data_IF_352878974387
#
_entry.id   IF_352878974387
#
_cell.length_a   1.000
_cell.length_b   1.000
_cell.length_c   1.000
_cell.angle_alpha   90.00
_cell.angle_beta   90.00
_cell.angle_gamma   90.00
#
_symmetry.space_group_name_H-M   'P 1'
#
loop_
_entity.id
_entity.type
_entity.pdbx_description
1 polymer ?
#
# COMPACT_ATOMS: atom_id res chain seq x y z
N UNK A 1 2.71 2.25 -13.70
CA UNK A 1 1.85 1.76 -12.21
C UNK A 1 2.44 2.97 -10.83
N UNK A 2 3.60 2.23 -11.58
CA UNK A 2 4.29 2.98 -9.73
C UNK A 2 3.79 4.62 -9.48
N UNK A 3 4.02 6.03 -10.30
CA UNK A 3 3.87 7.13 -10.26
C UNK A 3 1.93 7.08 -9.92
N UNK A 4 1.15 6.19 -10.32
CA UNK A 4 -0.49 6.22 -9.98
C UNK A 4 -0.42 5.56 -8.53
N UNK A 5 0.22 4.54 -7.95
CA UNK A 5 -0.12 3.93 -6.79
C UNK A 5 0.24 4.99 -5.55
N UNK A 6 1.83 5.64 -6.11
CA UNK A 6 2.52 6.79 -5.18
C UNK A 6 1.17 7.89 -4.79
N UNK A 7 0.82 8.25 -6.30
CA UNK A 7 -0.09 9.30 -5.88
C UNK A 7 -1.26 9.39 -4.83
N UNK A 8 -2.32 7.62 -5.17
CA UNK A 8 -3.49 7.20 -5.13
C UNK A 8 -2.78 6.81 -3.10
N UNK A 9 -1.73 6.58 -2.81
CA UNK A 9 -1.40 6.31 -1.59
C UNK A 9 -0.91 7.84 -0.75
N UNK A 10 -0.28 8.91 -1.25
CA UNK A 10 0.44 9.81 -1.13
C UNK A 10 -0.76 11.07 -0.64
N UNK A 11 -1.81 11.00 -1.33
CA UNK A 11 -2.26 12.21 -2.01
C UNK A 11 -3.97 11.63 -1.18
N UNK A 12 -4.36 10.79 -1.41
CA UNK A 12 -5.69 9.82 -1.33
C UNK A 12 -6.13 9.34 -0.20
N UNK A 13 -4.87 8.55 0.41
CA UNK A 13 -4.67 7.52 1.66
C UNK A 13 -5.51 6.21 0.63
N UNK A 14 -5.38 6.15 -0.50
CA UNK A 14 -5.91 4.77 -0.53
C UNK A 14 -4.45 3.53 -1.11
N UNK A 15 -4.96 2.75 -0.25
CA UNK A 15 -3.72 1.32 -0.30
C UNK A 15 -4.27 0.55 -1.34
N UNK A 16 -3.21 0.21 -2.38
CA UNK A 16 -3.43 -0.74 -2.84
C UNK A 16 -2.40 -1.74 -2.99
N UNK A 17 -3.23 -3.31 -3.25
CA UNK A 17 -2.66 -4.35 -2.57
C UNK A 17 -2.64 -5.19 -4.23
N UNK A 18 -2.06 -6.53 -3.78
CA UNK A 18 -2.18 -7.54 -4.70
C UNK A 18 -2.19 -8.76 -3.38
N UNK A 19 -3.24 -9.03 -3.57
CA UNK A 19 -3.59 -10.26 -2.46
C UNK A 19 -2.93 -10.67 -1.36
N UNK A 20 -3.21 -9.07 -0.76
CA UNK A 20 -2.50 -8.51 0.58
C UNK A 20 -1.22 -8.23 0.74
N UNK A 21 -0.24 -8.27 -0.42
CA UNK A 21 0.67 -7.23 -0.26
C UNK A 21 0.42 -5.75 -0.87
N UNK A 22 1.31 -4.81 -0.28
CA UNK A 22 1.17 -3.49 -1.03
C UNK A 22 2.10 -3.19 -1.86
N UNK A 23 1.48 -1.89 -2.43
CA UNK A 23 2.60 -2.28 -3.59
C UNK A 23 3.41 -0.88 -3.68
N UNK A 24 2.38 0.19 -2.36
CA UNK A 24 3.47 1.26 -2.69
C UNK A 24 4.55 1.48 -1.72
N UNK A 25 5.34 2.45 -2.33
CA UNK A 25 6.94 1.97 -1.93
C UNK A 25 7.95 0.69 -2.16
N UNK A 26 7.48 0.19 -3.25
CA UNK A 26 7.88 -0.88 -3.51
C UNK A 26 8.80 -0.44 -4.74
N UNK A 27 9.72 -1.71 -5.14
CA UNK A 27 10.27 -1.46 -6.40
C UNK A 27 9.51 -2.33 -7.24
N UNK A 28 10.18 -2.06 -8.43
CA UNK A 28 9.78 -3.05 -10.18
C UNK A 28 9.46 -4.45 -9.80
N UNK A 29 11.12 -4.68 -9.44
CA UNK A 29 11.05 -6.09 -8.71
C UNK A 29 9.96 -6.77 -7.59
N UNK A 30 10.21 -6.02 -7.08
CA UNK A 30 9.20 -7.09 -5.91
C UNK A 30 7.38 -6.64 -6.73
N UNK A 31 6.91 -5.63 -7.22
CA UNK A 31 6.04 -5.71 -7.79
C UNK A 31 5.70 -6.74 -8.86
N UNK A 32 6.45 -6.96 -9.93
CA UNK A 32 6.60 -7.87 -10.63
C UNK A 32 6.55 -9.59 -9.90
N UNK A 33 7.13 -9.92 -8.78
CA UNK A 33 7.61 -10.98 -8.03
C UNK A 33 5.63 -11.39 -7.09
N UNK A 34 5.28 -9.98 -7.01
CA UNK A 34 3.66 -10.01 -6.42
C UNK A 34 2.90 -10.35 -7.40
N UNK A 35 2.74 -10.07 -8.63
CA UNK A 35 2.35 -10.63 -10.24
C UNK A 35 2.41 -12.30 -9.91
N UNK A 36 3.54 -12.19 -10.01
CA UNK A 36 3.81 -13.74 -10.31
C UNK A 36 3.72 -14.52 -8.95
N UNK A 37 3.36 -14.47 -8.11
CA UNK A 37 2.97 -15.16 -6.83
C UNK A 37 1.62 -15.42 -7.40
N UNK A 38 0.69 -14.81 -7.09
CA UNK A 38 -0.61 -14.27 -7.72
C UNK A 38 -1.08 -15.20 -8.96
N UNK A 39 -0.16 -15.24 -9.97
CA UNK A 39 -0.26 -16.56 -10.89
C UNK A 39 -0.02 -17.93 -11.16
N UNK A 40 0.67 -18.19 -9.60
CA UNK A 40 0.96 -19.56 -8.74
C UNK A 40 -0.09 -19.95 -8.55
N UNK A 41 -0.79 -18.89 -7.42
CA UNK A 41 -1.45 -19.71 -6.68
C UNK A 41 -3.23 -19.60 -7.37
N UNK A 42 -3.62 -19.06 -8.33
CA UNK A 42 -4.75 -18.48 -8.97
C UNK A 42 -5.13 -19.31 -10.12
N UNK A 43 -3.54 -19.81 -10.54
CA UNK A 43 -3.53 -20.33 -12.01
C UNK A 43 -3.82 -19.99 -13.31
N UNK A 44 -4.11 -18.02 -12.88
CA UNK A 44 -4.21 -17.38 -14.31
C UNK A 44 -3.26 -16.68 -14.93
N UNK A 45 -3.14 -16.10 -15.93
CA UNK A 45 -2.47 -15.39 -16.60
C UNK A 45 -1.85 -14.32 -16.22
N UNK A 46 -2.39 -13.97 -14.96
CA UNK A 46 -2.14 -12.66 -14.68
C UNK A 46 -0.55 -11.74 -14.11
N UNK A 47 -0.93 -10.67 -15.11
CA UNK A 47 0.87 -9.65 -14.80
C UNK A 47 0.31 -8.02 -14.68
N UNK A 48 1.13 -7.59 -14.99
CA UNK A 48 1.31 -6.13 -15.09
C UNK A 48 0.46 -5.46 -15.80
N UNK A 49 0.10 -6.36 -17.11
CA UNK A 49 -0.50 -5.68 -18.52
C UNK A 49 -1.79 -6.19 -17.78
N UNK A 50 -2.43 -6.94 -17.19
CA UNK A 50 -3.93 -7.18 -16.71
C UNK A 50 -4.18 -5.99 -15.77
N UNK A 51 -3.27 -6.15 -14.53
CA UNK A 51 -3.90 -4.69 -13.87
C UNK A 51 -3.60 -3.66 -14.01
N UNK A 52 -2.96 -3.19 -14.63
CA UNK A 52 -2.72 -1.90 -15.21
C UNK A 52 -4.17 -1.06 -15.98
N UNK A 53 -4.25 -1.54 -16.87
CA UNK A 53 -6.07 -1.17 -17.30
C UNK A 53 -7.28 -0.99 -16.03
N UNK A 54 -7.13 -2.03 -15.46
CA UNK A 54 -7.78 -1.85 -13.39
C UNK A 54 -7.18 -0.71 -12.86
N UNK A 55 -5.51 -0.54 -12.58
CA UNK A 55 -4.97 0.19 -11.94
C UNK A 55 -5.56 1.76 -12.43
N UNK A 56 -5.87 2.21 -13.88
CA UNK A 56 -6.02 3.42 -14.68
C UNK A 56 -7.61 3.42 -14.48
N UNK A 57 -8.33 2.49 -14.67
CA UNK A 57 -9.88 3.04 -14.51
C UNK A 57 -10.05 3.50 -13.18
N UNK A 58 -9.39 2.78 -12.07
CA UNK A 58 -9.74 3.19 -10.60
C UNK A 58 -8.56 4.75 -10.40
N UNK A 59 -8.22 5.41 -11.43
CA UNK A 59 -7.57 6.31 -11.09
C UNK A 59 -8.19 7.85 -11.60
N UNK A 60 -9.58 7.43 -12.35
CA UNK A 60 -10.12 8.27 -12.52
C UNK A 60 -11.39 8.51 -11.85
N UNK A 61 -11.70 7.59 -10.94
CA UNK A 61 -12.64 7.77 -9.79
C UNK A 61 -12.25 8.60 -8.58
N UNK A 62 -12.84 9.06 -7.91
CA UNK A 62 -12.86 9.63 -6.37
C UNK A 62 -12.28 9.07 -5.31
N UNK A 63 -11.58 8.06 -5.44
CA UNK A 63 -11.74 7.31 -4.67
C UNK A 63 -10.67 8.09 -2.85
N UNK A 64 -10.92 8.05 -2.20
CA UNK A 64 -10.63 8.30 -0.52
C UNK A 64 -10.63 6.95 0.28
N UNK A 65 -8.96 7.24 1.29
CA UNK A 65 -9.58 6.24 2.66
C UNK A 65 -9.76 5.04 2.08
N UNK A 66 -9.32 4.50 1.48
CA UNK A 66 -9.80 3.15 1.39
C UNK A 66 -8.47 1.38 0.99
N UNK A 67 -8.76 0.24 1.27
CA UNK A 67 -7.94 -0.71 0.80
C UNK A 67 -8.25 -0.73 -0.19
N UNK A 68 -7.63 -1.73 -1.36
CA UNK A 68 -7.98 -1.89 -2.30
C UNK A 68 -6.99 -3.07 -2.82
N UNK A 69 -7.58 -4.31 -3.17
CA UNK A 69 -6.70 -5.52 -3.82
C UNK A 69 -7.28 -5.56 -5.55
N UNK A 70 -5.69 -4.70 -5.65
CA UNK A 70 -5.68 -4.61 -7.30
C UNK A 70 -5.76 -6.17 -7.77
N UNK A 71 -5.31 -7.47 -7.13
CA UNK A 71 -5.09 -8.69 -7.96
C UNK A 71 -6.21 -9.39 -7.68
N UNK A 72 -7.35 -9.39 -6.82
CA UNK A 72 -8.89 -9.78 -6.78
C UNK A 72 -9.24 -8.90 -7.79
N UNK A 73 -9.73 -7.93 -7.92
CA UNK A 73 -10.24 -7.35 -8.82
C UNK A 73 -9.99 -7.44 -10.11
N UNK A 74 -8.54 -7.53 -10.38
CA UNK A 74 -8.35 -8.20 -11.54
C UNK A 74 -8.75 -9.31 -12.44
N UNK A 75 -8.92 -10.43 -11.18
CA UNK A 75 -8.91 -11.79 -11.53
C UNK A 75 -10.79 -11.69 -11.84
N UNK A 76 -11.54 -10.81 -10.58
CA UNK A 76 -12.86 -10.99 -11.38
C UNK A 76 -12.91 -10.23 -12.72
N UNK A 77 -12.66 -9.04 -12.87
CA UNK A 77 -12.56 -8.98 -14.23
C UNK A 77 -12.14 -9.72 -15.48
N UNK A 78 -10.94 -10.39 -15.50
CA UNK A 78 -10.63 -11.61 -16.52
C UNK A 78 -11.46 -12.56 -16.28
N UNK A 79 -12.38 -13.06 -15.49
CA UNK A 79 -13.59 -13.61 -14.95
C UNK A 79 -14.89 -13.57 -15.74
N UNK A 80 -15.02 -12.25 -15.40
CA UNK A 80 -16.10 -11.33 -16.24
C UNK A 80 -16.02 -11.46 -17.94
N UNK A 81 -14.58 -11.29 -18.17
CA UNK A 81 -14.37 -11.33 -20.01
C UNK A 81 -14.18 -12.22 -20.65
N UNK A 82 -14.12 -13.92 -19.67
CA UNK A 82 -14.51 -15.40 -20.07
C UNK A 82 -15.73 -15.52 -20.16
N UNK A 83 -16.56 -15.18 -19.40
CA UNK A 83 -17.68 -15.42 -18.94
C UNK A 83 -19.02 -14.73 -20.39
N UNK A 84 -18.33 -13.40 -20.27
CA UNK A 84 -19.40 -12.25 -21.22
C UNK A 84 -18.99 -12.38 -22.58
N UNK A 85 -17.66 -12.95 -23.15
CA UNK A 85 -16.79 -12.72 -24.46
C UNK A 85 -16.83 -11.32 -24.89
N UNK A 86 -17.34 -11.18 -26.14
CA UNK A 86 -17.50 -9.87 -27.35
C UNK A 86 -18.43 -8.99 -26.60
N UNK A 87 -19.55 -9.24 -25.57
CA UNK A 87 -20.50 -8.19 -24.87
C UNK A 87 -19.55 -8.26 -23.21
N UNK A 88 -18.33 -8.79 -22.79
CA UNK A 88 -17.59 -8.07 -21.80
C UNK A 88 -17.79 -6.18 -21.40
N UNK A 89 -17.85 -5.72 -20.26
CA UNK A 89 -17.55 -4.18 -20.26
C UNK A 89 -16.13 -4.19 -20.29
N UNK A 90 -15.82 -2.94 -20.51
CA UNK A 90 -14.60 -2.43 -20.87
C UNK A 90 -14.54 -1.80 -19.18
N UNK A 91 -12.85 -2.18 -18.77
CA UNK A 91 -12.41 -1.99 -17.49
C UNK A 91 -13.27 -0.91 -16.82
N UNK A 92 -12.88 0.42 -17.66
CA UNK A 92 -13.65 1.32 -16.92
C UNK A 92 -14.89 1.31 -16.01
N UNK A 93 -16.17 0.89 -16.96
CA UNK A 93 -17.35 0.69 -16.65
C UNK A 93 -17.40 -0.67 -15.58
N UNK A 94 -16.49 -1.56 -15.82
CA UNK A 94 -16.42 -2.62 -15.05
C UNK A 94 -15.97 -2.03 -13.55
N UNK A 95 -14.62 -1.15 -13.37
CA UNK A 95 -14.24 -0.91 -12.21
C UNK A 95 -15.23 0.28 -11.70
N UNK A 96 -15.84 0.93 -12.43
CA UNK A 96 -16.77 2.35 -11.63
C UNK A 96 -17.85 1.47 -10.84
N UNK A 97 -18.54 0.27 -11.81
CA UNK A 97 -19.51 -0.77 -10.88
C UNK A 97 -19.03 -0.96 -10.14
N UNK A 98 -18.05 -2.40 -9.76
CA UNK A 98 -17.69 -2.75 -8.52
C UNK A 98 -16.80 -1.79 -7.47
N UNK A 99 -16.70 -0.36 -7.73
CA UNK A 99 -16.30 0.43 -6.77
C UNK A 99 -17.02 1.41 -6.67
N UNK A 100 -18.12 1.84 -7.27
CA UNK A 100 -19.22 2.55 -6.77
C UNK A 100 -19.58 3.29 -5.48
N UNK A 101 -19.61 2.43 -4.45
CA UNK A 101 -20.11 2.04 -3.45
C UNK A 101 -18.79 3.35 -2.40
N UNK A 102 -17.47 3.39 -2.97
CA UNK A 102 -16.51 3.94 -2.48
C UNK A 102 -16.28 5.69 -3.42
N UNK A 103 -16.76 5.76 -4.69
CA UNK A 103 -16.66 7.26 -5.89
C UNK A 103 -16.95 7.99 -5.20
N UNK A 104 -16.03 9.40 -5.14
CA UNK A 104 -17.02 10.71 -4.18
C UNK A 104 -17.08 10.70 -2.59
N UNK A 105 -16.61 9.36 -2.01
CA UNK A 105 -16.92 9.13 -0.76
C UNK A 105 -15.63 9.72 0.23
N UNK A 106 -15.38 10.74 0.57
CA UNK A 106 -14.41 11.42 1.25
C UNK A 106 -14.00 11.13 2.68
N UNK A 107 -14.89 11.14 3.33
CA UNK A 107 -15.35 10.69 5.05
C UNK A 107 -13.91 10.33 4.97
N UNK A 108 -13.14 10.89 6.37
CA UNK A 108 -12.14 10.22 6.77
C UNK A 108 -12.60 9.39 7.98
N UNK A 109 -11.89 8.41 8.21
CA UNK A 109 -12.04 7.40 8.94
C UNK A 109 -11.67 7.97 10.01
N UNK A 110 -10.99 9.31 10.99
CA UNK A 110 -11.01 9.46 11.90
C UNK A 110 -11.10 10.69 11.95
N UNK A 111 -11.87 11.91 13.11
CA UNK A 111 -12.17 13.26 12.78
C UNK A 111 -10.30 13.94 13.20
N UNK A 112 -9.44 12.88 13.72
CA UNK A 112 -8.40 13.40 14.42
C UNK A 112 -7.45 12.69 14.63
N UNK A 113 -6.47 12.54 13.82
CA UNK A 113 -5.15 11.75 13.61
C UNK A 113 -4.73 11.30 15.10
N UNK A 114 -4.64 10.16 15.53
CA UNK A 114 -4.00 9.57 16.85
C UNK A 114 -2.39 10.02 16.63
N UNK A 115 -1.67 10.32 17.42
CA UNK A 115 -0.82 10.73 17.89
C UNK A 115 0.19 9.43 18.45
N UNK A 116 1.22 8.88 18.08
CA UNK A 116 1.56 7.68 18.59
C UNK A 116 3.10 8.22 19.54
N UNK A 117 3.37 7.32 20.59
CA UNK A 117 4.42 7.90 21.00
C UNK A 117 5.11 6.22 21.45
N UNK A 118 6.20 6.26 20.69
CA UNK A 118 6.54 4.55 20.88
C UNK A 118 7.58 4.57 22.21
N UNK A 119 7.80 3.77 23.49
CA UNK A 119 8.63 3.90 24.49
C UNK A 119 9.77 2.48 24.29
N UNK A 120 10.74 3.01 24.04
CA UNK A 120 11.87 2.20 23.83
C UNK A 120 12.06 2.12 22.27
N UNK A 121 13.58 2.56 21.54
CA UNK A 121 13.81 2.40 20.14
C UNK A 121 15.05 1.40 20.65
N UNK A 122 14.76 0.17 21.02
CA UNK A 122 15.32 -1.26 20.62
C UNK A 122 14.77 -1.80 19.22
N UNK A 123 15.30 -3.18 19.61
CA UNK A 123 14.92 -3.89 18.15
C UNK A 123 13.18 -4.05 17.76
N UNK A 124 12.63 -4.41 18.93
CA UNK A 124 10.86 -4.27 18.84
C UNK A 124 10.46 -2.99 18.34
N UNK A 125 11.39 -1.52 19.23
CA UNK A 125 10.70 -0.32 18.90
C UNK A 125 10.58 0.35 17.63
N UNK A 126 12.43 -0.15 16.80
CA UNK A 126 12.44 0.18 15.37
C UNK A 126 11.72 -0.52 14.75
N UNK A 127 11.76 -1.91 14.80
CA UNK A 127 10.52 -2.94 13.88
C UNK A 127 9.25 -1.73 14.06
N UNK A 128 8.67 -1.41 14.49
CA UNK A 128 7.41 -1.15 15.41
C UNK A 128 7.37 0.53 14.22
N UNK A 129 8.45 0.93 14.54
CA UNK A 129 8.60 2.59 13.67
C UNK A 129 8.40 2.28 12.21
N UNK A 130 9.23 1.40 11.63
CA UNK A 130 8.98 1.28 10.54
C UNK A 130 7.70 0.93 9.90
N UNK A 131 7.12 -0.21 10.77
CA UNK A 131 5.59 -0.57 10.36
C UNK A 131 4.80 0.27 10.38
N UNK A 132 4.67 1.34 11.29
CA UNK A 132 4.11 2.88 11.84
C UNK A 132 4.37 3.68 10.09
N UNK A 133 5.12 4.07 10.07
CA UNK A 133 5.64 4.68 9.06
C UNK A 133 5.63 3.96 7.86
N UNK A 134 5.30 3.04 7.54
CA UNK A 134 5.41 2.35 6.00
C UNK A 134 3.84 2.49 5.83
N UNK A 135 3.19 2.24 6.79
CA UNK A 135 1.70 2.19 6.53
C UNK A 135 0.80 3.30 7.03
N UNK A 136 1.88 4.75 6.93
CA UNK A 136 1.27 6.12 7.41
C UNK A 136 1.33 6.81 6.07
N UNK A 137 0.26 6.77 5.64
CA UNK A 137 -0.28 7.59 4.30
C UNK A 137 0.27 9.18 4.59
N UNK A 138 -1.66 9.58 4.47
CA UNK A 138 -1.36 11.15 4.83
C UNK A 138 -1.37 11.47 6.26
N UNK A 139 -1.09 10.51 6.85
CA UNK A 139 -1.15 10.30 8.59
C UNK A 139 -2.31 10.92 9.10
N UNK A 140 -3.44 11.01 8.21
CA UNK A 140 -5.01 11.44 9.12
C UNK A 140 -5.24 10.54 9.72
N UNK A 141 -5.06 9.01 9.96
CA UNK A 141 -5.30 7.76 10.91
C UNK A 141 -4.36 7.87 11.97
N UNK A 142 -3.10 7.35 11.74
CA UNK A 142 -2.27 7.56 12.93
C UNK A 142 -0.81 8.57 12.65
N UNK A 143 0.15 9.10 13.57
CA UNK A 143 1.33 9.90 13.31
C UNK A 143 2.08 8.96 14.54
N UNK A 144 3.38 8.37 14.11
CA UNK A 144 4.60 8.15 15.24
C UNK A 144 4.97 10.10 15.17
N UNK A 145 4.99 10.61 16.77
CA UNK A 145 5.17 11.72 16.86
C UNK A 145 6.41 11.74 18.09
N UNK A 146 6.77 10.60 18.90
CA UNK A 146 8.01 10.49 19.72
C UNK A 146 8.39 9.22 19.76
N UNK A 147 9.47 9.33 20.02
CA UNK A 147 10.30 7.86 20.27
C UNK A 147 10.83 8.05 21.33
N UNK A 148 10.95 7.17 23.07
CA UNK A 148 11.33 7.96 24.03
C UNK A 148 12.48 6.80 24.41
N UNK A 149 13.43 7.26 24.56
CA UNK A 149 14.65 6.65 24.93
C UNK A 149 15.33 6.17 26.39
N UNK A 150 15.88 5.71 26.80
CA UNK A 150 16.44 5.46 28.06
C UNK A 150 18.20 6.94 27.87
N UNK A 151 18.58 7.33 28.58
CA UNK A 151 19.52 8.20 28.32
C UNK A 151 20.74 6.99 28.44
N UNK A 152 21.79 7.17 27.44
CA UNK A 152 22.79 6.65 27.29
C UNK A 152 24.06 7.37 26.97
N UNK A 153 25.12 6.82 26.95
CA UNK A 153 26.44 7.52 26.41
C UNK A 153 26.50 8.56 25.69
N UNK A 154 27.92 9.26 24.99
CA UNK A 154 27.78 9.56 23.81
C UNK A 154 27.45 8.75 22.56
N UNK A 155 26.42 9.59 21.57
CA UNK A 155 26.60 8.94 20.53
C UNK A 155 25.71 7.54 20.21
N UNK A 156 24.98 7.64 21.31
CA UNK A 156 23.52 6.82 21.25
C UNK A 156 22.61 6.81 20.02
N UNK A 157 21.68 8.24 19.94
CA UNK A 157 20.87 8.49 19.24
C UNK A 157 21.42 8.11 17.68
N UNK A 158 22.39 8.70 17.49
CA UNK A 158 23.09 8.17 15.94
C UNK A 158 23.25 6.61 15.98
N UNK A 159 23.96 6.16 16.70
CA UNK A 159 23.79 4.56 17.14
C UNK A 159 22.45 4.22 16.56
N UNK A 160 21.47 4.62 17.21
CA UNK A 160 20.46 3.88 16.66
C UNK A 160 19.37 4.33 15.65
N UNK A 161 19.77 5.61 15.02
CA UNK A 161 19.62 6.10 13.74
C UNK A 161 19.95 5.15 12.93
N UNK A 162 21.46 4.83 12.84
CA UNK A 162 22.40 4.05 11.62
C UNK A 162 21.43 2.63 11.73
N UNK A 163 21.11 2.30 13.28
CA UNK A 163 20.36 0.97 13.21
C UNK A 163 18.82 0.67 12.63
N UNK A 164 17.95 2.24 12.81
CA UNK A 164 17.10 2.18 12.38
C UNK A 164 17.22 2.44 10.48
N UNK A 165 18.17 2.64 10.00
CA UNK A 165 18.66 3.02 8.92
C UNK A 165 18.66 1.66 8.37
N UNK A 166 19.41 1.20 8.52
CA UNK A 166 20.33 -0.59 8.02
C UNK A 166 20.25 -1.17 9.28
N UNK A 167 19.02 -2.16 9.35
CA UNK A 167 18.75 -3.67 10.09
C UNK A 167 19.70 -4.83 9.37
N UNK A 168 19.88 -5.36 9.98
CA UNK A 168 20.61 -6.86 9.09
C UNK A 168 19.83 -8.30 9.12
N UNK A 169 18.31 -8.21 9.72
CA UNK A 169 17.56 -8.76 9.65
C UNK A 169 16.24 -8.31 8.30
N UNK A 170 16.16 -7.09 8.78
CA UNK A 170 15.22 -6.64 7.83
C UNK A 170 15.99 -5.82 6.68
N UNK A 171 16.87 -5.36 6.77
CA UNK A 171 17.26 -5.05 5.54
C UNK A 171 17.43 -2.84 6.07
N UNK A 172 17.62 -2.27 4.86
CA UNK A 172 17.66 -1.16 4.51
C UNK A 172 15.87 -0.33 4.56
N UNK A 173 16.13 0.44 5.66
CA UNK A 173 14.57 1.51 5.29
C UNK A 173 14.34 1.96 4.82
N UNK A 174 13.37 2.13 4.07
CA UNK A 174 12.63 2.52 2.36
C UNK A 174 11.99 3.40 2.55
N UNK A 175 12.78 4.63 3.11
CA UNK A 175 12.38 6.43 3.21
C UNK A 175 13.19 6.89 3.53
N UNK A 176 13.50 8.31 3.46
CA UNK A 176 14.00 9.60 2.98
C UNK A 176 14.19 10.28 4.80
#
# INVERSE_FOLDING_TARGET
MIPVIGRLFSQRNVDILIYGRPLHNRSVTFIMKSHRFVRQAERNEMSEFETHPMLMAMAKLDLWHAQIDLGKLTVRYMEHQNDKGDKAQLADDFVSQELDYLDGKREKPIDKSQDVVLYGFGRIGRLMARLLIERTSTGEVMRLRAIVVRPAGPGDLEKRASLFTADSVHGAFQGT
#
